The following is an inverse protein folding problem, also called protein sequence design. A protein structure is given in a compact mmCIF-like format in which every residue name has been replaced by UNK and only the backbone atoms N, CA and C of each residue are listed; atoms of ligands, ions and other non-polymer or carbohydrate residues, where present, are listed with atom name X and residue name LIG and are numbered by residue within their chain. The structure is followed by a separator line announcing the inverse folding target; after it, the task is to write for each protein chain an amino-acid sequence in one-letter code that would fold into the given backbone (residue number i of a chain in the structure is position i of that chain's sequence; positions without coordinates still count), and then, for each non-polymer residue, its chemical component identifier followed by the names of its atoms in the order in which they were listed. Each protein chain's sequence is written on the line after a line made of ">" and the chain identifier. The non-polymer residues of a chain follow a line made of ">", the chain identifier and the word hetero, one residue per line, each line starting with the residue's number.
data_IF_599067783320
#
_entry.id   IF_599067783320
#
_cell.length_a   1.000
_cell.length_b   1.000
_cell.length_c   1.000
_cell.angle_alpha   90.00
_cell.angle_beta   90.00
_cell.angle_gamma   90.00
#
_symmetry.space_group_name_H-M   'P 1'
#
loop_
_entity.id
_entity.type
_entity.pdbx_description
1 polymer ?
#
# COMPACT_ATOMS: atom_id res chain seq x y z
N UNK A 1 6.52 49.92 38.40
CA UNK A 1 4.81 49.32 37.32
C UNK A 1 5.61 48.86 35.78
N UNK A 2 7.13 49.31 35.47
CA UNK A 2 7.05 47.89 34.19
C UNK A 2 7.69 46.70 33.85
N UNK A 3 8.03 46.72 35.26
CA UNK A 3 7.98 44.85 36.16
C UNK A 3 7.29 44.07 35.77
N UNK A 4 6.08 44.36 35.78
CA UNK A 4 4.85 43.36 35.70
C UNK A 4 4.33 43.23 34.80
N UNK A 5 4.50 44.44 34.03
CA UNK A 5 4.04 44.24 31.84
C UNK A 5 4.63 43.43 31.53
N UNK A 6 6.09 43.26 31.37
CA UNK A 6 7.01 42.71 30.77
C UNK A 6 6.35 40.99 31.28
N UNK A 7 6.43 40.63 32.30
CA UNK A 7 6.23 39.47 32.33
C UNK A 7 4.82 38.70 31.86
N UNK A 8 3.85 39.49 31.82
CA UNK A 8 3.38 39.27 31.04
C UNK A 8 2.68 39.20 29.62
N UNK A 9 3.71 39.64 28.99
CA UNK A 9 3.80 39.80 27.50
C UNK A 9 5.07 38.69 27.40
N UNK A 10 5.45 38.41 28.25
CA UNK A 10 6.97 37.09 28.20
C UNK A 10 5.72 35.78 28.27
N UNK A 11 4.71 35.68 29.11
CA UNK A 11 3.96 34.52 29.61
C UNK A 11 3.29 34.31 28.03
N UNK A 12 2.48 35.67 27.81
CA UNK A 12 1.92 35.57 26.31
C UNK A 12 2.28 34.54 25.55
N UNK A 13 4.04 35.20 24.70
CA UNK A 13 4.66 34.46 24.30
C UNK A 13 4.92 33.13 23.85
N UNK A 14 4.70 33.05 25.27
CA UNK A 14 4.94 31.43 25.79
C UNK A 14 3.74 30.81 25.38
N UNK A 15 2.82 30.99 25.95
CA UNK A 15 1.84 30.48 25.87
C UNK A 15 1.17 30.43 24.33
N UNK A 16 1.60 31.26 23.13
CA UNK A 16 1.13 31.16 21.79
C UNK A 16 2.42 30.32 21.15
N UNK A 17 3.68 29.98 21.91
CA UNK A 17 4.38 28.94 21.43
C UNK A 17 4.15 27.79 21.56
N UNK A 18 3.36 27.32 22.64
CA UNK A 18 3.28 26.14 23.17
C UNK A 18 1.79 26.01 22.21
N UNK A 19 0.93 26.42 22.48
CA UNK A 19 -0.64 26.27 21.30
C UNK A 19 0.08 25.92 19.63
N UNK A 20 1.33 26.60 19.06
CA UNK A 20 2.11 26.42 18.01
C UNK A 20 2.30 25.24 17.50
N UNK A 21 3.24 24.66 18.69
CA UNK A 21 3.89 23.14 18.71
C UNK A 21 2.63 22.13 19.18
N UNK A 22 1.82 22.59 20.07
CA UNK A 22 0.69 21.87 20.24
C UNK A 22 0.21 21.28 18.92
N UNK A 23 -0.18 22.10 18.16
CA UNK A 23 -1.21 22.17 17.25
C UNK A 23 0.08 21.49 15.82
N UNK A 24 1.34 21.55 15.71
CA UNK A 24 1.81 20.79 14.91
C UNK A 24 2.00 19.49 15.33
N UNK A 25 2.25 18.95 16.82
CA UNK A 25 2.29 17.84 16.99
C UNK A 25 1.27 16.75 16.60
N UNK A 26 -0.15 17.59 16.99
CA UNK A 26 -1.25 16.82 17.15
C UNK A 26 -1.57 16.81 15.15
N UNK A 27 -0.88 18.03 14.54
CA UNK A 27 -1.07 17.21 12.52
C UNK A 27 -0.28 16.36 12.44
N UNK A 28 1.19 16.11 12.83
CA UNK A 28 1.92 14.94 12.86
C UNK A 28 0.62 13.51 13.19
N UNK A 29 -0.12 13.62 14.16
CA UNK A 29 -1.01 12.34 14.76
C UNK A 29 -1.74 12.02 14.03
N UNK A 30 -2.52 13.08 13.13
CA UNK A 30 -3.48 12.57 12.12
C UNK A 30 -3.19 12.46 10.99
N UNK A 31 -2.11 12.94 10.18
CA UNK A 31 -1.47 12.32 8.80
C UNK A 31 -1.16 10.80 8.80
N UNK A 32 -0.60 10.28 10.29
CA UNK A 32 -0.16 9.32 10.09
C UNK A 32 -1.39 8.15 10.53
N UNK A 33 -2.82 7.88 10.11
CA UNK A 33 -3.65 7.07 10.43
C UNK A 33 -2.73 5.72 10.41
N UNK A 34 -2.48 4.83 11.53
CA UNK A 34 -2.44 4.20 11.95
C UNK A 34 -3.45 3.19 11.02
N UNK A 35 -3.03 2.40 10.33
CA UNK A 35 -3.13 0.82 9.46
C UNK A 35 -3.75 0.08 9.78
N UNK A 36 -4.84 0.44 11.09
CA UNK A 36 -5.98 -0.05 11.26
C UNK A 36 -6.01 -2.39 10.58
N UNK A 37 -6.01 -2.93 10.87
CA UNK A 37 -6.06 -4.47 11.12
C UNK A 37 -7.41 -4.82 9.47
N UNK A 38 -6.51 -4.72 8.38
CA UNK A 38 -7.27 -5.16 7.23
C UNK A 38 -7.47 -6.98 7.78
N UNK A 39 -8.61 -6.86 8.03
CA UNK A 39 -10.09 -8.17 8.19
C UNK A 39 -9.51 -8.84 6.85
N UNK A 40 -9.16 -10.05 6.42
CA UNK A 40 -9.33 -10.58 5.15
C UNK A 40 -11.03 -10.95 5.35
N UNK A 41 -11.16 -10.36 3.95
CA UNK A 41 -12.91 -9.85 3.92
C UNK A 41 -12.70 -10.49 1.87
N UNK A 42 -13.66 -11.75 2.00
CA UNK A 42 -13.83 -12.10 0.87
C UNK A 42 -14.36 -10.84 -0.33
N UNK A 43 -13.93 -10.44 -0.85
CA UNK A 43 -14.29 -9.65 -1.80
C UNK A 43 -15.37 -10.03 -3.00
N UNK A 44 -16.60 -9.36 -2.54
CA UNK A 44 -17.69 -9.55 -3.19
C UNK A 44 -17.20 -8.77 -4.85
N UNK A 45 -17.15 -9.30 -5.52
CA UNK A 45 -16.31 -8.83 -7.45
C UNK A 45 -17.41 -9.16 -8.26
N UNK A 46 -18.23 -8.37 -9.13
CA UNK A 46 -18.73 -8.64 -9.84
C UNK A 46 -17.99 -9.46 -10.85
N UNK A 47 -18.99 -10.79 -11.60
CA UNK A 47 -18.52 -11.80 -12.20
C UNK A 47 -17.37 -10.98 -13.88
N UNK A 48 -18.05 -9.68 -13.88
CA UNK A 48 -17.22 -8.88 -15.39
C UNK A 48 -16.12 -9.07 -14.94
N UNK A 49 -16.03 -8.59 -13.75
CA UNK A 49 -14.67 -8.19 -13.59
C UNK A 49 -13.33 -9.28 -13.26
N UNK A 50 -13.93 -10.62 -13.20
CA UNK A 50 -13.38 -11.93 -12.94
C UNK A 50 -12.35 -12.18 -14.48
N UNK A 51 -11.36 -12.52 -14.52
CA UNK A 51 -10.46 -13.21 -15.91
C UNK A 51 -11.53 -13.87 -16.48
N UNK A 52 -11.86 -13.98 -17.84
CA UNK A 52 -12.80 -15.26 -18.43
C UNK A 52 -12.07 -16.40 -18.71
N UNK A 53 -12.63 -17.82 -18.51
CA UNK A 53 -11.41 -18.57 -19.12
C UNK A 53 -10.99 -19.40 -18.19
N UNK A 54 -10.43 -19.00 -16.41
CA UNK A 54 -10.06 -19.22 -15.31
C UNK A 54 -11.30 -20.17 -14.48
N UNK A 55 -12.45 -20.27 -14.93
CA UNK A 55 -13.14 -21.35 -14.06
C UNK A 55 -13.73 -20.74 -12.86
N UNK A 56 -13.86 -21.01 -11.78
CA UNK A 56 -14.44 -20.41 -10.85
C UNK A 56 -13.47 -20.39 -9.62
N UNK A 57 -13.00 -18.55 -9.67
CA UNK A 57 -11.73 -18.11 -8.94
C UNK A 57 -12.53 -17.65 -6.91
N UNK A 58 -11.97 -18.44 -6.35
CA UNK A 58 -11.75 -17.73 -4.69
C UNK A 58 -11.25 -16.16 -4.98
N UNK A 59 -11.27 -14.94 -4.23
CA UNK A 59 -10.55 -13.66 -4.53
C UNK A 59 -10.94 -13.57 -3.17
N UNK A 60 -9.52 -12.17 -2.73
CA UNK A 60 -9.47 -11.99 -1.22
C UNK A 60 -8.53 -10.60 -1.48
N UNK A 61 -9.17 -9.68 -0.98
CA UNK A 61 -8.79 -8.19 -0.98
C UNK A 61 -7.65 -7.87 -0.56
N UNK A 62 -6.86 -7.83 -1.23
CA UNK A 62 -5.27 -7.07 -0.93
C UNK A 62 -5.15 -6.01 -0.38
N UNK A 63 -5.84 -5.04 -1.49
CA UNK A 63 -6.14 -2.95 -0.87
C UNK A 63 -6.76 -2.99 -2.19
N UNK A 64 -7.23 -1.57 -1.61
CA UNK A 64 -8.04 -0.70 -2.17
C UNK A 64 -7.37 0.77 -2.61
N UNK A 65 -7.53 1.46 -3.35
CA UNK A 65 -7.26 2.79 -3.46
C UNK A 65 -8.44 3.35 -4.06
N UNK A 66 -8.45 4.69 -3.99
CA UNK A 66 -9.72 5.52 -4.29
C UNK A 66 -9.06 6.68 -5.25
N UNK A 67 -8.96 6.77 -6.26
CA UNK A 67 -8.52 8.68 -7.23
C UNK A 67 -9.65 8.69 -7.79
N UNK A 68 -10.12 10.43 -7.82
CA UNK A 68 -11.25 10.64 -7.97
C UNK A 68 -12.78 9.80 -7.96
N UNK A 69 -13.54 9.58 -9.02
CA UNK A 69 -14.75 8.79 -8.64
C UNK A 69 -14.51 7.47 -9.12
N UNK A 70 -12.79 6.90 -9.13
CA UNK A 70 -12.37 5.76 -9.53
C UNK A 70 -11.73 5.19 -8.20
N UNK A 71 -12.82 3.88 -7.85
CA UNK A 71 -11.94 2.68 -6.91
C UNK A 71 -11.46 1.74 -7.84
N UNK A 72 -10.14 1.37 -7.11
CA UNK A 72 -8.99 0.20 -7.53
C UNK A 72 -8.92 -0.85 -6.70
N UNK A 73 -8.90 -1.82 -7.09
CA UNK A 73 -8.81 -2.93 -5.80
C UNK A 73 -8.20 -3.87 -6.67
N UNK A 74 -7.07 -4.08 -5.72
CA UNK A 74 -5.87 -5.38 -5.70
C UNK A 74 -6.41 -6.68 -5.14
N UNK A 75 -6.11 -7.88 -5.74
CA UNK A 75 -6.41 -9.17 -5.36
C UNK A 75 -5.79 -10.05 -5.37
N UNK A 76 -5.74 -11.04 -4.38
CA UNK A 76 -5.35 -12.12 -4.32
C UNK A 76 -6.26 -13.43 -5.37
N UNK A 77 -6.09 -13.88 -6.17
CA UNK A 77 -7.16 -14.90 -7.02
C UNK A 77 -6.50 -16.01 -7.17
N UNK A 78 -7.43 -17.36 -6.51
CA UNK A 78 -7.15 -18.71 -6.42
C UNK A 78 -7.67 -19.25 -7.20
N UNK A 79 -6.91 -20.43 -8.08
CA UNK A 79 -7.66 -21.23 -8.76
C UNK A 79 -8.03 -22.44 -8.30
N UNK A 80 -9.32 -22.95 -8.28
CA UNK A 80 -9.71 -24.24 -7.83
C UNK A 80 -7.74 -25.41 -7.97
N UNK A 81 -7.67 -25.67 -6.13
CA UNK A 81 -7.20 -26.73 -5.52
C UNK A 81 -5.62 -25.83 -5.68
N UNK A 82 -5.12 -24.42 -6.22
CA UNK A 82 -4.15 -24.29 -6.04
C UNK A 82 -3.42 -23.13 -4.51
N UNK A 83 -2.49 -23.19 -4.05
CA UNK A 83 -1.95 -23.14 -2.58
C UNK A 83 -1.65 -21.88 -2.76
N UNK A 84 -1.43 -21.23 -4.48
CA UNK A 84 -1.04 -19.38 -4.57
C UNK A 84 -1.24 -19.04 -5.13
N UNK A 85 -2.25 -17.48 -4.73
CA UNK A 85 -2.69 -17.04 -5.31
C UNK A 85 -1.72 -16.45 -7.04
N UNK A 86 -2.54 -15.65 -7.45
CA UNK A 86 -2.21 -14.45 -8.58
C UNK A 86 -2.83 -13.18 -8.59
N UNK A 87 -2.16 -12.19 -8.53
CA UNK A 87 -2.67 -11.13 -9.09
C UNK A 87 -3.50 -10.73 -10.01
N UNK A 88 -4.94 -9.95 -9.02
CA UNK A 88 -6.12 -9.18 -9.94
C UNK A 88 -6.29 -7.79 -10.02
N UNK A 89 -5.97 -7.17 -10.78
CA UNK A 89 -6.11 -5.81 -10.66
C UNK A 89 -7.97 -5.03 -11.19
N UNK A 90 -8.64 -4.47 -10.16
CA UNK A 90 -9.68 -4.36 -11.17
C UNK A 90 -9.98 -3.23 -10.67
N UNK A 91 -10.90 -1.70 -12.03
CA UNK A 91 -11.66 -0.79 -11.46
C UNK A 91 -12.93 -0.58 -11.37
N UNK A 92 -13.44 0.12 -10.45
CA UNK A 92 -14.78 0.41 -10.17
C UNK A 92 -15.24 2.31 -10.37
N UNK A 93 -16.06 2.20 -11.76
CA UNK A 93 -16.49 3.49 -11.53
C UNK A 93 -17.95 3.52 -12.11
N UNK A 94 -18.80 4.08 -12.07
CA UNK A 94 -20.10 3.95 -11.74
C UNK A 94 -20.60 3.15 -12.31
N UNK A 95 -20.65 2.21 -11.43
CA UNK A 95 -21.37 0.82 -11.67
C UNK A 95 -20.46 -0.35 -12.82
N UNK A 96 -19.75 0.39 -13.51
CA UNK A 96 -19.16 -0.38 -13.97
C UNK A 96 -17.86 -0.80 -14.17
N UNK A 97 -17.44 -2.22 -14.32
CA UNK A 97 -16.60 -2.83 -13.75
C UNK A 97 -15.23 -3.49 -14.50
N UNK A 98 -14.12 -3.18 -14.78
CA UNK A 98 -13.21 -3.33 -15.45
C UNK A 98 -11.77 -4.18 -15.27
N UNK A 99 -11.94 -5.19 -16.19
CA UNK A 99 -10.60 -5.83 -15.84
C UNK A 99 -9.23 -5.10 -15.76
N UNK A 100 -8.41 -4.98 -15.53
CA UNK A 100 -7.22 -3.88 -15.71
C UNK A 100 -6.48 -4.66 -16.04
N UNK A 101 -5.86 -5.78 -15.10
CA UNK A 101 -4.81 -6.85 -15.13
C UNK A 101 -5.23 -7.68 -14.44
N UNK A 102 -4.01 -9.17 -14.96
CA UNK A 102 -4.93 -10.40 -14.44
C UNK A 102 -3.59 -11.12 -14.80
N UNK A 103 -2.48 -11.90 -14.07
CA UNK A 103 -1.63 -12.54 -14.08
C UNK A 103 -1.51 -13.87 -13.80
N UNK A 104 -1.83 -14.93 -14.04
CA UNK A 104 -2.28 -16.38 -13.57
C UNK A 104 -0.78 -16.99 -13.43
N UNK A 105 0.41 -16.64 -14.57
CA UNK A 105 1.75 -16.48 -14.58
C UNK A 105 2.98 -16.16 -13.61
N UNK A 106 1.98 -15.27 -12.49
CA UNK A 106 2.71 -14.35 -11.71
C UNK A 106 4.36 -14.16 -12.27
N UNK A 107 4.74 -13.67 -13.05
CA UNK A 107 5.88 -13.14 -13.94
C UNK A 107 5.80 -11.19 -13.53
N UNK A 108 6.38 -10.90 -13.19
CA UNK A 108 6.87 -9.39 -12.26
C UNK A 108 5.85 -8.40 -13.23
N UNK A 109 5.36 -7.56 -13.24
CA UNK A 109 4.64 -6.61 -13.47
C UNK A 109 4.18 -5.38 -12.59
N UNK A 110 4.90 -4.47 -13.40
CA UNK A 110 4.92 -2.56 -12.96
C UNK A 110 2.81 -2.17 -13.01
N UNK A 111 2.40 -1.90 -11.46
CA UNK A 111 0.93 -1.59 -11.44
C UNK A 111 0.90 -0.09 -12.60
N UNK A 112 2.48 0.71 -12.54
CA UNK A 112 2.33 1.27 -13.68
C UNK A 112 1.83 1.38 -15.00
N UNK A 113 2.19 0.54 -15.37
CA UNK A 113 1.86 -0.03 -16.83
C UNK A 113 0.40 0.35 -16.90
N UNK A 114 -0.69 0.34 -16.38
CA UNK A 114 -1.93 0.19 -16.53
C UNK A 114 -2.78 1.45 -15.59
N UNK A 115 -1.81 2.15 -15.21
CA UNK A 115 -2.52 3.03 -13.56
C UNK A 115 -1.61 4.17 -13.77
N UNK A 116 -2.12 5.00 -13.07
CA UNK A 116 -1.25 6.61 -13.29
C UNK A 116 -0.34 6.29 -11.97
N UNK A 117 0.92 6.65 -11.74
CA UNK A 117 2.09 6.73 -11.05
C UNK A 117 1.53 6.83 -9.48
N UNK A 118 0.39 7.80 -9.48
CA UNK A 118 -0.35 8.05 -8.27
C UNK A 118 -0.79 6.91 -7.94
N UNK A 119 -1.53 6.19 -8.20
CA UNK A 119 -2.42 5.13 -8.29
C UNK A 119 -1.76 3.68 -7.99
N UNK A 120 -0.85 3.66 -8.69
CA UNK A 120 0.50 2.51 -8.59
C UNK A 120 0.75 2.90 -7.43
N UNK A 121 1.48 3.51 -6.79
CA UNK A 121 2.45 3.60 -5.50
C UNK A 121 1.54 3.54 -4.65
N UNK A 122 0.25 3.94 -4.60
CA UNK A 122 -0.47 3.46 -3.38
C UNK A 122 -0.97 1.92 -3.39
N UNK A 123 -0.94 1.27 -4.68
CA UNK A 123 -1.27 0.03 -5.00
C UNK A 123 -0.45 -0.96 -3.81
N UNK A 124 0.83 -0.87 -4.62
CA UNK A 124 2.14 -0.88 -4.12
C UNK A 124 2.50 -1.07 -2.57
N UNK A 125 2.13 0.14 -1.89
CA UNK A 125 2.43 0.37 -0.34
C UNK A 125 0.94 -0.51 0.13
N UNK A 126 -0.19 -0.79 -0.21
CA UNK A 126 -1.15 -1.49 0.44
C UNK A 126 -0.94 -3.10 0.19
N UNK A 127 -0.53 -3.40 -1.20
CA UNK A 127 0.43 -4.90 -1.30
C UNK A 127 1.44 -5.31 -0.21
N UNK A 128 2.31 -4.37 -0.30
CA UNK A 128 3.25 -4.85 0.71
C UNK A 128 3.17 -4.45 2.33
N UNK A 129 2.07 -3.69 2.81
CA UNK A 129 0.92 -4.20 4.09
C UNK A 129 0.95 -5.21 4.57
N UNK A 130 -0.41 -5.56 3.25
CA UNK A 130 -0.99 -6.85 3.05
C UNK A 130 0.46 -8.11 3.36
N UNK A 131 1.24 -8.03 2.77
CA UNK A 131 2.05 -9.32 2.73
C UNK A 131 3.28 -9.28 4.10
N UNK A 132 3.31 -8.06 4.70
CA UNK A 132 3.93 -8.12 5.82
C UNK A 132 3.21 -8.43 7.11
N UNK A 133 1.82 -8.26 7.00
CA UNK A 133 0.73 -9.19 7.86
C UNK A 133 0.46 -10.29 7.88
N UNK A 134 0.31 -10.91 6.26
CA UNK A 134 0.58 -12.52 5.96
C UNK A 134 1.71 -12.80 6.81
N UNK A 135 2.84 -12.28 6.41
CA UNK A 135 3.97 -12.85 7.13
C UNK A 135 3.78 -12.92 8.07
N UNK A 136 2.83 -12.75 9.18
CA UNK A 136 2.59 -12.19 10.42
C UNK A 136 3.96 -11.28 11.02
N UNK A 137 4.15 -9.97 10.34
CA UNK A 137 4.66 -8.93 11.06
C UNK A 137 6.11 -8.46 10.15
N UNK A 138 6.59 -7.02 10.45
CA UNK A 138 7.56 -6.66 9.46
C UNK A 138 8.84 -7.69 9.74
N UNK A 139 9.08 -7.87 10.75
CA UNK A 139 10.32 -8.88 10.93
C UNK A 139 10.77 -9.65 10.46
N UNK A 140 9.29 -10.92 10.23
CA UNK A 140 9.06 -11.95 9.48
C UNK A 140 9.34 -11.76 8.40
N UNK A 141 8.81 -10.83 7.52
CA UNK A 141 8.42 -10.61 6.65
C UNK A 141 10.02 -10.06 5.78
N UNK A 142 10.66 -9.48 6.54
CA UNK A 142 12.04 -8.94 6.23
C UNK A 142 13.19 -10.24 6.19
N UNK A 143 13.07 -11.06 7.14
CA UNK A 143 13.74 -12.58 6.92
C UNK A 143 13.54 -12.95 5.47
N UNK A 144 11.97 -12.89 4.96
CA UNK A 144 11.60 -13.57 2.97
C UNK A 144 12.53 -12.65 2.33
N UNK A 145 12.91 -11.49 2.92
CA UNK A 145 13.85 -10.63 1.57
C UNK A 145 15.03 -11.00 1.53
N UNK A 146 16.01 -12.17 2.53
CA UNK A 146 16.81 -12.39 2.08
C UNK A 146 17.64 -13.28 0.94
N UNK A 147 18.26 -12.47 0.24
CA UNK A 147 18.57 -13.39 -0.64
C UNK A 147 19.34 -14.98 -0.78
N UNK A 148 18.91 -15.48 -1.47
CA UNK A 148 19.60 -16.98 -1.97
C UNK A 148 20.58 -16.64 -2.47
N UNK A 149 21.55 -16.31 -1.96
CA UNK A 149 23.12 -16.46 -2.64
C UNK A 149 24.13 -16.79 -3.87
N UNK A 150 22.69 -17.46 -4.50
CA UNK A 150 22.90 -18.35 -5.45
C UNK A 150 22.54 -17.78 -6.95
N UNK A 151 20.90 -17.14 -6.87
CA UNK A 151 20.24 -16.85 -7.88
C UNK A 151 19.25 -15.60 -7.91
N UNK A 152 18.88 -15.06 -6.95
CA UNK A 152 17.57 -13.65 -6.99
C UNK A 152 18.08 -12.85 -7.59
N UNK A 153 18.20 -12.39 -8.56
CA UNK A 153 17.99 -10.70 -8.99
C UNK A 153 16.35 -10.64 -8.84
N UNK A 154 16.33 -9.96 -7.29
CA UNK A 154 15.38 -9.00 -6.86
C UNK A 154 14.64 -8.39 -8.28
N UNK A 155 13.46 -7.85 -8.79
CA UNK A 155 12.65 -6.92 -9.22
C UNK A 155 11.76 -6.50 -8.50
N UNK A 156 12.31 -5.31 -9.30
CA UNK A 156 11.10 -3.93 -8.36
C UNK A 156 10.91 -2.84 -9.31
N UNK A 157 9.71 -2.27 -9.51
CA UNK A 157 9.16 -1.03 -10.07
C UNK A 157 9.22 -0.02 -9.34
N UNK A 158 9.26 1.47 -9.71
CA UNK A 158 9.79 2.80 -9.04
C UNK A 158 8.41 2.91 -7.58
N UNK A 159 6.83 2.43 -8.23
CA UNK A 159 6.42 2.25 -7.00
C UNK A 159 6.87 1.41 -5.94
N UNK A 160 7.30 -0.29 -6.25
CA UNK A 160 7.96 -0.79 -5.05
C UNK A 160 8.74 0.01 -4.07
N UNK A 161 9.86 0.25 -4.88
CA UNK A 161 10.98 1.53 -4.04
C UNK A 161 10.37 2.33 -3.33
N UNK A 162 9.35 2.93 -4.10
CA UNK A 162 8.27 4.05 -3.26
C UNK A 162 7.89 3.79 -1.41
N UNK A 163 6.72 2.40 -2.29
CA UNK A 163 6.43 1.61 -1.10
C UNK A 163 7.16 1.32 0.02
N UNK A 164 8.51 0.56 0.00
CA UNK A 164 9.40 0.39 0.68
C UNK A 164 9.85 1.29 1.61
N UNK A 165 10.20 2.43 0.90
CA UNK A 165 10.84 3.72 1.47
C UNK A 165 9.67 3.63 2.17
N UNK A 166 8.42 4.13 2.58
CA UNK A 166 6.71 4.16 3.29
C UNK A 166 7.07 3.30 4.36
N UNK A 167 7.39 2.30 3.31
CA UNK A 167 7.09 1.17 5.51
C UNK A 167 8.72 1.09 5.77
N UNK A 168 9.54 2.00 6.08
CA UNK A 168 11.28 1.88 6.32
C UNK A 168 11.75 0.62 6.15
N UNK A 169 11.50 -0.21 5.00
CA UNK A 169 12.65 -1.36 4.73
C UNK A 169 13.53 -0.87 2.93
N UNK A 170 14.37 -1.24 4.24
CA UNK A 170 15.88 -1.30 2.57
C UNK A 170 15.42 -2.07 1.85
N UNK A 171 15.28 -1.94 0.81
CA UNK A 171 15.46 -2.50 -0.73
C UNK A 171 16.43 -3.22 -1.04
N UNK A 172 16.84 -4.70 -1.24
CA UNK A 172 18.05 -5.40 -1.45
C UNK A 172 19.14 -4.40 -2.69
N UNK A 173 20.51 -4.59 -2.27
CA UNK A 173 21.44 -4.14 -2.90
C UNK A 173 21.37 -4.34 -4.55
N UNK A 174 21.29 -5.78 -4.55
CA UNK A 174 21.19 -6.12 -6.50
C UNK A 174 19.65 -6.48 -6.69
N UNK A 175 19.55 -5.79 -7.10
CA UNK A 175 18.01 -5.64 -8.07
C UNK A 175 18.01 -4.94 -9.41
N UNK A 176 17.28 -5.67 -10.03
CA UNK A 176 16.70 -4.70 -11.34
C UNK A 176 15.56 -4.38 -11.23
N UNK A 177 15.45 -3.11 -11.62
CA UNK A 177 14.80 -2.07 -11.95
C UNK A 177 13.73 -2.05 -13.05
N UNK A 178 12.67 -2.45 -13.31
CA UNK A 178 11.30 -2.97 -13.88
C UNK A 178 10.84 -1.44 -14.29
N UNK A 179 10.55 -0.88 -15.26
CA UNK A 179 9.43 0.09 -15.80
C UNK A 179 8.60 -0.60 -16.38
#
# INVERSE_FOLDING_TARGET
>A
MAVLKNRTRLLQFIWGLLTVLMVYLLGELLTNSPALSQSSRIAEIPLSCLPVGLGTLRTELVTEVREDDTKYRLLDAYLPGDAKPFSVLVSLKDNQCNLLYSNPMNDFYPYSRVLKQSVARQLALGELRYSINNAGGIDKFRSTLQPDLRNSSWQFSQEDIWAFNQAGITVPRTFKLVD
#
